data_IF_074218253882
#
_entry.id   IF_074218253882
#
_cell.length_a   1.000
_cell.length_b   1.000
_cell.length_c   1.000
_cell.angle_alpha   90.00
_cell.angle_beta   90.00
_cell.angle_gamma   90.00
#
_symmetry.space_group_name_H-M   'P 1'
#
loop_
_entity.id
_entity.type
_entity.pdbx_description
1 polymer ?
#
# COMPACT_ATOMS: atom_id res chain seq x y z
N UNK A 1 -14.80 -42.48 84.46
CA UNK A 1 -15.48 -41.46 83.48
C UNK A 1 -14.49 -41.05 82.66
N UNK A 2 -14.29 -41.22 81.86
CA UNK A 2 -15.23 -40.46 80.60
C UNK A 2 -14.47 -39.06 80.10
N UNK A 3 -13.25 -39.04 78.95
CA UNK A 3 -13.24 -38.20 77.47
C UNK A 3 -13.83 -37.20 77.76
N UNK A 4 -13.01 -36.09 77.02
CA UNK A 4 -12.28 -36.02 75.59
C UNK A 4 -11.92 -34.55 75.56
N UNK A 5 -10.78 -33.95 74.83
CA UNK A 5 -10.43 -34.80 73.34
C UNK A 5 -9.47 -33.22 72.91
N UNK A 6 -8.97 -33.80 72.23
CA UNK A 6 -7.64 -32.94 71.47
C UNK A 6 -8.39 -32.11 70.52
N UNK A 7 -7.80 -30.84 70.40
CA UNK A 7 -7.73 -30.37 68.88
C UNK A 7 -7.03 -29.13 68.83
N UNK A 8 -5.82 -29.67 67.65
CA UNK A 8 -5.28 -28.93 67.07
C UNK A 8 -6.08 -27.77 65.76
N UNK A 9 -5.69 -26.39 65.77
CA UNK A 9 -5.98 -25.91 64.35
C UNK A 9 -5.36 -24.58 64.42
N UNK A 10 -3.96 -24.01 64.18
CA UNK A 10 -3.44 -24.07 62.57
C UNK A 10 -3.17 -22.99 62.23
N UNK A 11 -2.26 -22.10 61.96
CA UNK A 11 -1.88 -21.18 61.12
C UNK A 11 -3.20 -20.62 60.10
N UNK A 12 -3.65 -19.62 59.98
CA UNK A 12 -4.46 -19.00 59.08
C UNK A 12 -3.55 -17.18 58.93
N UNK A 13 -2.73 -17.15 57.46
CA UNK A 13 -2.66 -16.49 56.71
C UNK A 13 -3.23 -16.10 55.45
N UNK A 14 -4.91 -15.96 55.19
CA UNK A 14 -5.26 -16.10 54.32
C UNK A 14 -6.47 -15.03 53.96
N UNK A 15 -6.59 -13.94 54.62
CA UNK A 15 -7.78 -12.65 54.49
C UNK A 15 -7.10 -11.64 53.58
N UNK A 16 -5.95 -11.30 53.60
CA UNK A 16 -5.57 -10.54 52.93
C UNK A 16 -5.54 -10.26 51.10
N UNK A 17 -5.78 -11.46 50.83
CA UNK A 17 -5.72 -11.87 49.15
C UNK A 17 -6.52 -11.90 48.77
N UNK A 18 -7.55 -12.07 49.56
CA UNK A 18 -9.15 -12.45 49.26
C UNK A 18 -9.92 -11.30 48.12
N UNK A 19 -9.55 -9.91 49.09
CA UNK A 19 -10.14 -8.66 49.08
C UNK A 19 -10.32 -8.02 47.28
N UNK A 20 -8.43 -8.01 47.07
CA UNK A 20 -8.05 -7.40 45.67
C UNK A 20 -8.14 -7.93 44.84
N UNK A 21 -8.78 -9.38 44.63
CA UNK A 21 -9.69 -9.76 43.47
C UNK A 21 -10.63 -9.27 42.91
N UNK A 22 -11.63 -8.36 43.63
CA UNK A 22 -13.37 -8.40 43.46
C UNK A 22 -13.09 -7.02 42.65
N UNK A 23 -12.04 -6.52 42.20
CA UNK A 23 -11.92 -5.10 41.19
C UNK A 23 -11.15 -5.07 40.01
N UNK A 24 -10.22 -5.82 40.16
CA UNK A 24 -9.70 -6.61 39.20
C UNK A 24 -10.50 -7.25 38.00
N UNK A 25 -11.15 -7.04 36.76
CA UNK A 25 -11.61 -7.43 35.66
C UNK A 25 -11.14 -7.53 34.78
N UNK A 26 -10.67 -8.46 34.11
CA UNK A 26 -9.77 -9.16 32.68
C UNK A 26 -9.68 -7.78 31.92
N UNK A 27 -10.64 -6.94 32.15
CA UNK A 27 -10.87 -5.67 30.87
C UNK A 27 -10.06 -5.38 31.16
N UNK A 28 -10.00 -4.88 32.57
CA UNK A 28 -8.81 -3.75 33.09
C UNK A 28 -7.68 -4.26 32.80
N UNK A 29 -7.30 -5.67 32.71
CA UNK A 29 -6.02 -5.98 33.27
C UNK A 29 -5.30 -5.52 31.53
N UNK A 30 -6.64 -6.43 30.45
CA UNK A 30 -6.42 -6.39 28.79
C UNK A 30 -5.92 -4.69 28.78
N UNK A 31 -7.04 -3.73 29.28
CA UNK A 31 -6.57 -2.22 29.05
C UNK A 31 -4.73 -1.80 29.19
N UNK A 32 -4.80 -2.45 30.36
CA UNK A 32 -3.26 -1.60 31.33
C UNK A 32 -2.17 -2.68 30.09
N UNK A 33 -2.55 -3.74 29.87
CA UNK A 33 -1.09 -4.29 28.90
C UNK A 33 -1.43 -3.94 27.87
N UNK A 34 -2.68 -3.08 27.05
CA UNK A 34 -2.61 -2.50 25.74
C UNK A 34 -1.89 -1.70 26.12
N UNK A 35 -1.57 -0.77 27.04
CA UNK A 35 -1.50 0.14 26.94
C UNK A 35 0.42 0.26 27.54
N UNK A 36 0.85 -0.61 28.32
CA UNK A 36 2.15 -0.91 28.29
C UNK A 36 2.95 -1.24 27.23
N UNK A 37 2.48 -1.91 26.26
CA UNK A 37 2.63 -2.35 25.27
C UNK A 37 3.12 -1.35 24.09
N UNK A 38 1.97 -0.50 24.04
CA UNK A 38 1.86 0.53 23.53
C UNK A 38 2.70 1.74 23.51
N UNK A 39 2.98 2.00 25.28
CA UNK A 39 4.46 2.87 25.13
C UNK A 39 5.70 2.48 25.22
N UNK A 40 5.42 0.81 25.28
CA UNK A 40 7.10 -0.21 24.70
C UNK A 40 7.45 0.05 23.60
N UNK A 41 6.25 0.15 22.82
CA UNK A 41 6.60 -0.24 21.36
C UNK A 41 7.12 1.56 21.17
N UNK A 42 6.58 2.62 21.44
CA UNK A 42 6.86 3.71 21.24
C UNK A 42 8.23 4.24 21.69
N UNK A 43 8.50 3.80 22.77
CA UNK A 43 9.95 4.45 23.60
C UNK A 43 11.37 3.53 22.44
N UNK A 44 10.79 2.08 22.26
CA UNK A 44 11.59 1.26 21.20
C UNK A 44 11.95 1.91 20.10
N UNK A 45 10.88 2.20 19.30
CA UNK A 45 11.05 3.60 17.81
C UNK A 45 11.43 4.43 18.31
N UNK A 46 11.05 5.62 19.43
CA UNK A 46 12.11 6.77 19.88
C UNK A 46 13.62 6.41 20.19
N UNK A 47 14.39 5.54 20.62
CA UNK A 47 15.68 4.87 21.01
C UNK A 47 16.39 5.07 19.72
N UNK A 48 15.23 3.99 18.20
CA UNK A 48 15.99 3.79 17.27
C UNK A 48 16.14 4.72 16.59
N UNK A 49 15.20 5.83 16.54
CA UNK A 49 15.45 7.09 16.08
C UNK A 49 16.91 7.73 16.53
N UNK A 50 16.50 7.92 17.76
CA UNK A 50 18.09 8.75 18.93
C UNK A 50 19.02 7.65 18.26
N UNK A 51 19.44 6.47 18.13
CA UNK A 51 20.44 5.60 17.95
C UNK A 51 21.13 5.69 16.48
N UNK A 52 20.10 6.31 15.47
CA UNK A 52 20.60 6.63 14.25
C UNK A 52 21.06 7.69 13.87
N UNK A 53 20.05 8.62 14.29
CA UNK A 53 20.86 9.83 14.90
C UNK A 53 22.42 10.30 15.03
N UNK A 54 22.93 9.60 15.61
CA UNK A 54 23.96 9.34 16.39
C UNK A 54 24.86 8.37 15.58
N UNK A 55 24.56 8.06 15.12
CA UNK A 55 25.18 6.81 14.29
C UNK A 55 25.54 7.56 12.62
N UNK A 56 24.65 8.57 12.09
CA UNK A 56 24.69 9.32 11.02
C UNK A 56 26.23 10.12 11.49
N UNK A 57 25.74 10.81 12.82
CA UNK A 57 26.73 12.06 13.34
C UNK A 57 28.26 10.96 13.56
N UNK A 58 28.45 9.90 13.94
CA UNK A 58 29.37 8.92 14.12
C UNK A 58 30.17 8.42 12.18
N UNK A 59 29.04 8.08 11.55
CA UNK A 59 29.89 7.74 10.43
C UNK A 59 30.19 9.17 9.27
N UNK A 60 30.10 9.99 10.10
CA UNK A 60 30.71 11.84 9.32
C UNK A 60 32.04 11.58 10.00
N UNK A 61 32.24 11.00 10.78
CA UNK A 61 33.75 11.18 11.46
C UNK A 61 34.54 10.09 11.49
N UNK A 62 33.81 9.19 10.71
CA UNK A 62 34.69 7.60 11.34
C UNK A 62 35.11 8.01 9.31
N UNK A 63 36.73 7.03 9.36
CA UNK A 63 37.10 7.42 7.79
C UNK A 63 36.80 6.31 6.75
N UNK A 64 36.85 6.32 5.78
CA UNK A 64 36.18 5.62 4.40
C UNK A 64 37.09 4.19 4.34
N UNK A 65 35.87 3.33 4.77
CA UNK A 65 36.00 1.76 4.85
C UNK A 65 36.29 1.21 6.37
N UNK A 66 36.22 2.07 7.16
CA UNK A 66 36.38 1.58 8.77
C UNK A 66 35.21 1.46 9.63
N UNK A 67 33.75 1.98 8.93
CA UNK A 67 32.77 2.03 8.77
C UNK A 67 32.35 0.41 10.43
N UNK A 68 32.79 -0.88 9.00
CA UNK A 68 32.86 -1.95 9.64
C UNK A 68 33.14 -2.07 10.91
N UNK A 69 34.59 -2.12 10.94
CA UNK A 69 35.02 -2.27 12.18
C UNK A 69 35.08 -1.31 13.61
N UNK A 70 34.59 0.12 13.27
CA UNK A 70 34.14 0.49 14.49
C UNK A 70 32.62 0.03 14.83
N UNK A 71 32.03 -0.11 14.38
CA UNK A 71 30.54 -0.61 14.80
C UNK A 71 30.89 -1.88 15.70
N UNK A 72 31.60 -2.56 15.32
CA UNK A 72 31.95 -3.83 15.57
C UNK A 72 32.54 -3.65 17.41
N UNK A 73 33.40 -2.60 17.45
CA UNK A 73 34.01 -2.28 18.10
C UNK A 73 33.48 -1.32 19.63
N UNK A 74 32.44 -0.79 19.08
CA UNK A 74 32.36 0.57 20.42
C UNK A 74 30.37 0.23 20.23
N UNK A 75 29.50 -0.29 19.44
CA UNK A 75 28.22 -0.22 19.53
C UNK A 75 27.64 -2.09 19.31
N UNK A 76 28.27 -2.69 19.33
CA UNK A 76 27.33 -3.97 18.81
C UNK A 76 26.51 -4.66 17.87
N UNK A 77 26.35 -3.36 16.97
CA UNK A 77 25.39 -3.90 15.42
C UNK A 77 26.11 -4.12 14.28
N UNK A 78 25.20 -4.68 14.02
CA UNK A 78 25.74 -5.18 12.17
C UNK A 78 25.71 -4.13 11.57
N UNK A 79 26.21 -3.73 10.32
CA UNK A 79 26.32 -2.96 9.40
C UNK A 79 24.84 -2.79 9.36
N UNK A 80 23.82 -3.15 8.90
CA UNK A 80 23.01 -3.66 8.13
C UNK A 80 21.40 -2.99 9.74
N UNK A 81 21.98 -3.07 10.90
CA UNK A 81 21.08 -2.82 11.58
C UNK A 81 21.38 -1.32 12.14
N UNK A 82 22.87 -1.26 12.06
CA UNK A 82 22.67 0.77 11.97
C UNK A 82 22.56 1.25 10.86
N UNK A 83 22.30 0.40 9.66
CA UNK A 83 21.84 1.12 8.16
C UNK A 83 19.98 1.42 8.58
N UNK A 84 19.73 0.52 9.17
CA UNK A 84 18.19 0.66 9.14
C UNK A 84 17.61 1.53 9.89
N UNK A 85 18.64 1.74 11.70
CA UNK A 85 18.48 3.02 12.34
C UNK A 85 18.80 4.03 12.07
N UNK A 86 19.77 4.41 11.07
CA UNK A 86 19.91 5.56 10.42
C UNK A 86 18.39 6.19 9.42
N UNK A 87 18.42 4.93 8.59
CA UNK A 87 17.37 5.07 7.40
C UNK A 87 16.02 5.51 8.52
N UNK A 88 15.54 5.01 9.22
CA UNK A 88 14.05 4.87 10.02
C UNK A 88 14.50 6.84 10.96
N UNK A 89 16.27 6.84 11.72
CA UNK A 89 15.97 8.31 11.84
C UNK A 89 15.75 9.30 10.86
N UNK A 90 16.10 9.33 9.58
CA UNK A 90 16.35 10.51 8.49
C UNK A 90 14.76 10.49 8.14
N UNK A 91 13.94 9.20 8.14
CA UNK A 91 12.29 9.02 6.88
C UNK A 91 11.43 9.66 8.38
N UNK A 92 11.51 9.80 9.53
CA UNK A 92 10.97 9.54 10.51
C UNK A 92 10.87 10.77 11.92
N UNK A 93 12.25 11.58 11.80
CA UNK A 93 12.43 12.35 12.50
C UNK A 93 11.43 13.55 12.49
N UNK A 94 10.47 13.91 11.44
CA UNK A 94 9.73 15.00 11.00
C UNK A 94 8.07 14.48 11.05
N UNK A 95 7.83 13.13 11.14
CA UNK A 95 7.01 12.84 10.34
C UNK A 95 5.92 12.46 11.83
N UNK A 96 4.71 13.12 12.45
CA UNK A 96 3.37 13.43 12.84
C UNK A 96 3.29 12.17 14.22
N UNK A 97 2.23 12.24 14.70
CA UNK A 97 1.52 11.54 15.10
C UNK A 97 0.79 9.88 14.84
N UNK A 98 0.73 10.05 13.20
CA UNK A 98 0.54 8.88 12.75
C UNK A 98 1.51 8.06 12.94
N UNK A 99 2.44 8.43 12.85
CA UNK A 99 3.92 6.98 13.19
C UNK A 99 3.67 6.30 14.57
N UNK A 100 2.88 7.20 15.94
CA UNK A 100 3.48 6.91 16.76
C UNK A 100 3.11 5.94 17.66
N UNK A 101 1.99 4.94 16.89
CA UNK A 101 1.86 3.85 17.42
C UNK A 101 2.38 2.38 16.81
N UNK A 102 3.68 2.53 15.78
CA UNK A 102 4.34 1.52 15.53
C UNK A 102 5.38 1.29 16.01
N UNK A 103 5.67 0.16 15.87
CA UNK A 103 6.95 -0.56 16.53
C UNK A 103 8.05 -0.32 15.50
N UNK A 104 9.49 -0.78 16.26
CA UNK A 104 10.61 -0.23 15.39
C UNK A 104 10.70 -0.99 13.88
N UNK A 105 10.26 -2.73 13.90
CA UNK A 105 10.14 -3.47 12.88
C UNK A 105 9.19 -3.32 11.48
N UNK A 106 7.74 -2.50 12.38
CA UNK A 106 6.85 -1.98 11.42
C UNK A 106 7.68 -0.82 10.53
N UNK A 107 8.26 -0.08 11.22
CA UNK A 107 9.09 1.56 10.87
C UNK A 107 9.81 0.80 9.62
N UNK A 108 10.15 -0.08 10.08
CA UNK A 108 11.31 -0.39 8.89
C UNK A 108 10.58 -1.21 7.65
N UNK A 109 9.51 -1.37 8.23
CA UNK A 109 8.86 -2.25 6.85
C UNK A 109 8.54 -1.12 6.18
N UNK A 110 8.12 -0.11 6.44
CA UNK A 110 7.10 0.96 5.94
C UNK A 110 7.89 1.78 4.52
N UNK A 111 9.66 1.97 5.51
CA UNK A 111 10.13 1.98 4.29
C UNK A 111 10.34 1.85 2.68
N UNK A 112 10.05 0.53 2.48
CA UNK A 112 9.69 -0.08 1.37
C UNK A 112 8.58 0.80 0.41
N UNK A 113 7.76 1.66 1.46
CA UNK A 113 6.72 2.45 0.90
C UNK A 113 7.07 4.27 0.36
N UNK A 114 7.19 4.68 -0.65
CA UNK A 114 7.11 6.12 -0.65
C UNK A 114 7.15 7.37 0.00
N UNK A 115 7.79 7.76 0.38
CA UNK A 115 7.46 8.38 1.58
C UNK A 115 5.79 9.38 2.00
N UNK A 116 5.74 9.87 0.81
CA UNK A 116 4.40 10.51 0.43
C UNK A 116 3.31 9.58 0.43
N UNK A 117 3.30 8.71 0.47
CA UNK A 117 2.01 7.34 0.56
C UNK A 117 2.51 6.68 1.68
N UNK A 118 3.04 6.96 2.77
CA UNK A 118 3.21 6.26 4.09
C UNK A 118 2.33 6.30 5.02
N UNK A 119 1.74 8.24 5.01
CA UNK A 119 0.52 7.67 5.89
C UNK A 119 -0.69 7.57 5.75
N UNK A 120 -0.59 7.51 4.06
CA UNK A 120 -2.24 7.05 3.73
C UNK A 120 -1.86 5.80 3.88
N UNK A 121 -0.82 4.97 3.36
CA UNK A 121 -0.94 3.20 3.78
C UNK A 121 -1.12 3.05 5.34
N UNK A 122 -0.53 3.67 5.79
CA UNK A 122 -0.54 3.58 7.82
C UNK A 122 -2.09 3.21 7.69
N UNK A 123 -2.65 4.42 7.39
CA UNK A 123 -4.21 4.53 7.61
C UNK A 123 -5.04 3.72 6.88
N UNK A 124 -4.84 3.47 5.76
CA UNK A 124 -5.75 2.55 4.82
C UNK A 124 -5.83 1.11 5.20
N UNK A 125 -4.10 0.41 5.70
CA UNK A 125 -4.09 -0.63 5.96
C UNK A 125 -3.86 -1.16 7.38
N UNK A 126 -4.23 0.28 8.09
CA UNK A 126 -4.40 0.16 9.99
C UNK A 126 -2.67 -0.76 10.25
N UNK A 127 -1.64 -0.45 10.01
CA UNK A 127 -0.32 -0.90 9.90
C UNK A 127 -0.10 -1.09 11.44
N UNK A 128 -0.39 -0.43 12.31
CA UNK A 128 -0.25 -0.38 13.88
C UNK A 128 -1.15 -1.47 14.54
N UNK A 129 -2.04 -2.36 13.65
CA UNK A 129 -3.22 -3.34 13.93
C UNK A 129 -2.43 -4.89 14.06
N UNK A 130 -1.72 -4.61 12.58
CA UNK A 130 -1.02 -5.96 11.94
C UNK A 130 0.41 -5.98 12.68
N UNK A 131 0.72 -7.33 12.83
CA UNK A 131 2.18 -7.95 12.69
C UNK A 131 2.69 -7.23 11.55
N UNK A 132 4.47 -7.07 12.18
CA UNK A 132 5.29 -6.86 11.18
C UNK A 132 5.63 -7.69 10.08
N UNK A 133 5.01 -8.86 10.10
CA UNK A 133 5.13 -9.79 8.99
C UNK A 133 4.11 -9.55 7.87
N UNK A 134 2.73 -9.44 8.06
CA UNK A 134 1.37 -9.18 7.60
C UNK A 134 1.82 -8.03 7.13
N UNK A 135 2.41 -6.84 8.01
CA UNK A 135 2.63 -5.46 7.05
C UNK A 135 3.44 -5.59 5.82
N UNK A 136 4.65 -6.43 6.34
CA UNK A 136 5.58 -6.72 4.70
C UNK A 136 4.76 -7.42 3.83
N UNK A 137 3.81 -8.39 3.79
CA UNK A 137 3.28 -9.15 3.41
C UNK A 137 2.14 -7.75 2.26
N UNK A 138 1.56 -7.15 3.15
CA UNK A 138 0.86 -6.57 2.28
C UNK A 138 1.62 -5.15 1.36
N UNK A 139 2.80 -4.64 1.98
CA UNK A 139 3.21 -3.97 1.24
C UNK A 139 3.86 -4.64 -0.29
N UNK A 140 4.68 -6.00 0.03
CA UNK A 140 4.93 -7.05 -1.19
C UNK A 140 3.75 -7.07 -2.16
N UNK A 141 2.53 -6.79 -1.74
CA UNK A 141 1.37 -7.65 -2.63
C UNK A 141 0.57 -6.31 -3.43
N UNK A 142 0.77 -5.22 -2.81
CA UNK A 142 0.46 -3.75 -3.10
C UNK A 142 1.80 -3.45 -4.07
N UNK A 143 3.11 -3.56 -4.03
CA UNK A 143 3.87 -3.50 -5.21
C UNK A 143 4.05 -4.59 -6.45
N UNK A 144 3.44 -6.27 -5.73
CA UNK A 144 3.84 -6.61 -7.12
C UNK A 144 2.59 -6.46 -7.75
N UNK A 145 1.07 -6.47 -7.30
CA UNK A 145 -0.03 -5.83 -8.24
C UNK A 145 0.10 -4.54 -9.20
N UNK A 146 0.67 -3.78 -8.15
CA UNK A 146 1.43 -2.02 -9.34
C UNK A 146 1.85 -2.74 -10.14
N UNK A 147 2.90 -3.46 -10.15
CA UNK A 147 4.25 -3.47 -10.91
C UNK A 147 3.39 -4.45 -12.19
N UNK A 148 2.58 -5.70 -12.14
CA UNK A 148 1.51 -6.00 -12.86
C UNK A 148 0.74 -5.60 -13.57
N UNK A 149 0.22 -5.03 -12.81
CA UNK A 149 -0.28 -3.62 -13.64
C UNK A 149 0.40 -2.66 -15.03
N UNK A 150 1.34 -2.04 -14.55
CA UNK A 150 2.14 -1.60 -15.06
C UNK A 150 2.83 -2.30 -16.19
N UNK A 151 3.60 -3.61 -16.08
CA UNK A 151 3.83 -4.17 -16.98
C UNK A 151 2.47 -4.71 -18.17
N UNK A 152 1.29 -5.10 -17.78
CA UNK A 152 0.39 -4.87 -18.39
C UNK A 152 0.05 -3.75 -19.29
N UNK A 153 -0.31 -2.56 -19.08
CA UNK A 153 -0.56 -1.24 -19.67
C UNK A 153 0.71 -0.93 -20.11
N UNK A 154 1.95 -1.45 -20.11
CA UNK A 154 3.06 -1.21 -21.38
C UNK A 154 3.01 -2.27 -22.60
N UNK A 155 2.10 -3.42 -22.04
CA UNK A 155 2.07 -4.53 -23.61
C UNK A 155 0.61 -3.97 -24.23
N UNK A 156 -0.39 -3.10 -23.50
CA UNK A 156 -1.73 -2.67 -24.19
C UNK A 156 -0.79 -1.95 -25.01
N UNK A 157 0.12 -0.78 -24.70
CA UNK A 157 0.31 0.45 -25.07
C UNK A 157 1.07 -0.14 -26.48
N UNK A 158 1.72 -1.22 -26.40
CA UNK A 158 2.56 -1.41 -27.29
C UNK A 158 2.30 -2.39 -28.56
N UNK A 159 0.69 -2.74 -27.97
CA UNK A 159 0.01 -3.45 -29.27
C UNK A 159 -1.23 -2.51 -30.10
N UNK A 160 -1.37 -1.52 -29.26
CA UNK A 160 -2.10 -0.55 -29.66
C UNK A 160 -1.58 0.32 -30.87
N UNK A 161 0.29 0.61 -30.56
CA UNK A 161 1.05 1.24 -31.14
C UNK A 161 1.10 0.41 -32.65
N UNK A 162 1.65 -1.12 -32.75
CA UNK A 162 1.78 -1.63 -33.43
C UNK A 162 0.18 -1.84 -34.53
N UNK A 163 -0.58 -1.92 -33.54
CA UNK A 163 -2.05 -1.72 -34.85
C UNK A 163 -1.89 -0.54 -35.24
N UNK A 164 -1.82 0.64 -34.68
CA UNK A 164 -1.68 1.95 -35.43
C UNK A 164 -0.96 2.04 -36.32
N UNK A 165 0.36 1.64 -36.84
CA UNK A 165 1.32 1.25 -37.33
C UNK A 165 1.16 0.37 -38.58
N UNK A 166 0.01 -0.78 -38.54
CA UNK A 166 -0.59 -1.74 -39.07
C UNK A 166 -1.52 -0.54 -40.00
N UNK A 167 -2.67 0.21 -39.25
CA UNK A 167 -3.59 0.62 -39.94
C UNK A 167 -3.09 2.24 -41.07
N UNK A 168 -1.80 2.68 -40.47
CA UNK A 168 -1.55 3.28 -41.48
C UNK A 168 -0.64 2.82 -42.46
N UNK A 169 0.10 1.58 -42.37
CA UNK A 169 0.89 1.14 -43.55
C UNK A 169 -0.67 0.32 -44.57
N UNK A 170 -1.56 -0.21 -44.28
CA UNK A 170 -3.04 -0.32 -44.98
C UNK A 170 -3.70 0.65 -45.45
N UNK A 171 -3.70 1.60 -44.61
CA UNK A 171 -3.93 2.97 -45.12
C UNK A 171 -2.96 3.65 -46.93
N UNK A 172 -1.57 3.24 -46.34
CA UNK A 172 -0.56 3.97 -47.43
C UNK A 172 -0.74 2.74 -49.06
N UNK A 173 -0.94 1.78 -48.46
CA UNK A 173 -1.02 0.62 -49.15
C UNK A 173 -2.62 0.70 -50.21
N UNK A 174 -3.22 1.25 -49.49
CA UNK A 174 -4.59 1.31 -50.21
C UNK A 174 -4.91 2.89 -50.94
N UNK A 175 -4.08 3.69 -50.83
CA UNK A 175 -3.68 4.57 -51.17
C UNK A 175 -3.07 4.68 -53.06
N UNK A 176 -1.83 3.54 -52.68
CA UNK A 176 -1.08 3.42 -53.85
C UNK A 176 -1.94 2.47 -54.81
N UNK A 177 -3.08 1.71 -54.21
CA UNK A 177 -3.76 0.85 -54.83
C UNK A 177 -4.96 1.68 -55.49
N UNK A 178 -5.50 3.02 -55.02
CA UNK A 178 -6.03 3.96 -55.90
C UNK A 178 -5.51 4.86 -57.01
N UNK A 179 -4.21 5.14 -56.80
CA UNK A 179 -3.03 5.71 -57.58
C UNK A 179 -3.30 5.13 -58.31
N UNK A 180 -2.49 3.69 -58.28
CA UNK A 180 -2.72 2.65 -59.70
C UNK A 180 -4.06 2.74 -60.20
N UNK A 181 -5.14 2.41 -59.97
CA UNK A 181 -6.23 2.28 -60.10
C UNK A 181 -6.63 3.53 -61.67
N UNK A 182 -6.36 4.63 -60.38
CA UNK A 182 -7.01 5.79 -61.31
C UNK A 182 -5.49 6.05 -62.59
N UNK A 183 -4.49 5.42 -62.50
CA UNK A 183 -3.12 5.45 -63.58
C UNK A 183 -3.92 4.44 -65.07
N UNK A 184 -4.78 3.26 -64.78
CA UNK A 184 -5.34 2.54 -65.20
C UNK A 184 -6.52 2.83 -66.28
N UNK A 185 -7.24 3.58 -65.37
CA UNK A 185 -8.57 4.87 -66.25
C UNK A 185 -7.79 5.04 -67.00
N UNK A 186 -6.59 6.15 -66.74
CA UNK A 186 -6.25 6.93 -67.99
C UNK A 186 -5.65 6.29 -69.18
N UNK A 187 -4.73 5.14 -69.01
CA UNK A 187 -4.20 4.47 -69.83
C UNK A 187 -5.28 3.50 -70.35
N UNK A 188 -6.35 3.00 -70.10
CA UNK A 188 -7.70 2.54 -71.38
C UNK A 188 -8.26 3.84 -71.78
N UNK A 189 -8.79 5.13 -71.42
CA UNK A 189 -9.11 6.35 -72.10
C UNK A 189 -7.96 6.98 -73.31
N UNK A 190 -6.51 6.37 -72.75
CA UNK A 190 -5.95 6.97 -73.79
C UNK A 190 -5.22 5.20 -74.57
N UNK A 191 -5.84 4.26 -74.82
CA UNK A 191 -5.62 3.32 -75.58
C UNK A 191 -7.07 3.10 -76.66
N UNK A 192 -8.65 3.96 -75.95
CA UNK A 192 -9.87 4.30 -76.70
C UNK A 192 -9.21 5.15 -77.83
N UNK A 193 -8.60 6.31 -77.39
CA UNK A 193 -8.38 7.38 -78.19
C UNK A 193 -7.61 6.66 -79.40
N UNK A 194 -6.49 6.23 -78.94
CA UNK A 194 -5.41 5.55 -79.79
C UNK A 194 -6.13 4.82 -81.05
N UNK A 195 -7.26 3.73 -80.20
CA UNK A 195 -7.91 3.47 -81.90
C UNK A 195 -8.85 3.74 -82.40
N UNK A 196 -9.63 4.91 -81.98
CA UNK A 196 -10.37 5.55 -82.39
C UNK A 196 -9.46 6.03 -83.88
N UNK A 197 -8.50 7.23 -83.22
CA UNK A 197 -7.07 7.55 -84.17
C UNK A 197 -6.86 6.56 -85.36
N UNK A 198 -6.76 5.27 -85.00
CA UNK A 198 -6.14 4.38 -85.49
C UNK A 198 -6.76 4.14 -86.91
N UNK A 199 -8.18 4.19 -86.28
CA UNK A 199 -9.60 3.51 -87.18
C UNK A 199 -9.95 4.83 -88.39
N UNK A 200 -9.33 6.01 -87.97
CA UNK A 200 -9.34 7.27 -88.63
C UNK A 200 -8.28 7.38 -90.28
N UNK A 201 -7.36 6.78 -89.31
CA UNK A 201 -5.74 6.75 -90.51
C UNK A 201 -6.14 5.57 -91.22
N UNK A 202 -6.72 4.40 -90.89
CA UNK A 202 -7.51 3.50 -91.86
C UNK A 202 -8.46 3.60 -92.63
N UNK A 203 -9.18 4.34 -92.62
CA UNK A 203 -10.11 4.83 -93.70
C UNK A 203 -9.62 6.07 -94.37
N UNK A 204 -8.98 6.76 -93.85
CA UNK A 204 -8.12 7.88 -94.47
C UNK A 204 -6.84 7.14 -95.55
N UNK A 205 -6.53 6.22 -95.19
CA UNK A 205 -5.91 5.87 -96.35
C UNK A 205 -3.93 6.43 -96.10
N UNK A 206 -3.71 6.68 -94.70
CA UNK A 206 -2.45 7.14 -94.52
C UNK A 206 -1.59 5.94 -93.74
N UNK A 207 -0.94 5.20 -94.57
CA UNK A 207 -0.54 3.88 -94.07
C UNK A 207 0.88 4.50 -93.01
N UNK A 208 1.65 5.42 -93.27
CA UNK A 208 2.46 6.12 -92.24
C UNK A 208 1.95 6.52 -90.93
N UNK A 209 0.58 7.12 -90.62
CA UNK A 209 0.26 8.02 -89.70
C UNK A 209 -0.56 6.13 -89.17
N UNK A 210 -0.76 5.29 -89.81
CA UNK A 210 -1.60 3.96 -89.07
C UNK A 210 -0.56 3.32 -88.85
N UNK A 211 1.21 2.97 -88.82
CA UNK A 211 1.84 2.19 -88.44
C UNK A 211 2.62 3.16 -86.96
N UNK A 212 2.59 4.51 -87.27
CA UNK A 212 2.85 5.10 -85.79
C UNK A 212 1.77 5.18 -84.28
N UNK A 213 0.58 5.44 -85.16
CA UNK A 213 -0.60 4.78 -84.19
C UNK A 213 -0.67 3.51 -83.43
N UNK A 214 -0.22 1.99 -84.36
CA UNK A 214 -0.42 1.11 -83.92
C UNK A 214 0.64 0.80 -83.23
N UNK A 215 1.83 1.06 -83.21
CA UNK A 215 3.41 1.09 -82.63
C UNK A 215 3.12 1.89 -80.93
N UNK A 216 2.06 3.17 -80.95
CA UNK A 216 1.98 3.82 -79.62
C UNK A 216 0.98 3.11 -78.98
N UNK A 217 -0.36 2.83 -79.75
CA UNK A 217 -1.24 1.53 -79.08
C UNK A 217 -0.67 0.24 -78.34
N UNK A 218 0.49 -0.26 -78.77
CA UNK A 218 1.05 -0.99 -78.43
C UNK A 218 1.89 -1.09 -77.25
N UNK A 219 2.68 0.01 -77.34
CA UNK A 219 2.90 0.85 -75.66
C UNK A 219 2.16 0.60 -74.94
N UNK A 220 1.04 1.32 -75.31
CA UNK A 220 -0.10 2.00 -74.09
C UNK A 220 -0.47 0.70 -73.68
N UNK A 221 -1.24 -0.49 -74.35
CA UNK A 221 -2.04 -1.74 -74.28
C UNK A 221 -0.43 -2.46 -73.15
N UNK A 222 0.44 -2.37 -73.52
CA UNK A 222 1.70 -2.64 -72.04
C UNK A 222 2.01 -1.83 -71.22
N UNK A 223 1.71 -0.68 -71.31
CA UNK A 223 1.30 0.01 -69.99
C UNK A 223 0.37 -0.15 -69.18
N UNK A 224 -0.94 -0.24 -70.03
CA UNK A 224 -2.20 -0.68 -68.90
C UNK A 224 -2.11 -2.16 -68.27
N UNK A 225 -1.25 -3.24 -69.04
CA UNK A 225 -1.03 -4.59 -68.76
C UNK A 225 -0.13 -4.48 -67.17
N UNK A 226 0.78 -3.85 -67.38
CA UNK A 226 1.90 -3.95 -66.01
C UNK A 226 0.66 -3.15 -64.68
N UNK A 227 -0.16 -2.14 -65.10
CA UNK A 227 -0.67 -1.84 -64.30
C UNK A 227 -1.80 -2.18 -63.19
N UNK A 228 -2.74 -2.93 -64.60
CA UNK A 228 -3.44 -4.22 -64.22
C UNK A 228 -2.55 -5.77 -63.12
N UNK A 229 -1.29 -5.60 -63.69
CA UNK A 229 -0.50 -6.84 -62.88
C UNK A 229 -0.56 -6.13 -61.07
N UNK A 230 -0.22 -4.83 -61.18
CA UNK A 230 0.69 -3.95 -59.96
C UNK A 230 -1.12 -3.77 -58.95
N UNK A 231 -2.05 -3.42 -59.89
CA UNK A 231 -3.69 -3.61 -59.07
C UNK A 231 -3.54 -4.77 -58.40
N UNK A 232 -3.60 -6.17 -58.79
CA UNK A 232 -3.71 -7.56 -58.59
C UNK A 232 -2.89 -7.69 -57.38
N UNK A 233 -1.62 -7.41 -57.91
CA UNK A 233 -0.38 -7.58 -56.47
C UNK A 233 -0.49 -6.62 -55.15
N UNK A 234 -1.47 -5.32 -55.33
CA UNK A 234 -1.54 -4.58 -53.64
C UNK A 234 -2.81 -5.49 -53.81
N UNK A 235 -3.76 -5.57 -54.22
CA UNK A 235 -5.36 -6.11 -53.50
C UNK A 235 -5.16 -7.35 -53.27
N UNK A 236 -4.11 -8.10 -53.20
CA UNK A 236 -3.55 -9.56 -52.68
C UNK A 236 -2.62 -8.81 -51.66
N UNK A 237 -2.18 -8.19 -51.57
CA UNK A 237 -1.39 -7.83 -50.37
C UNK A 237 -2.16 -7.12 -49.26
N UNK A 238 -2.84 -6.27 -49.47
CA UNK A 238 -4.48 -5.89 -48.95
C UNK A 238 -5.06 -7.12 -48.21
N UNK A 239 -5.55 -7.60 -48.94
CA UNK A 239 -6.61 -9.34 -48.23
C UNK A 239 -5.60 -9.97 -47.65
N UNK A 240 -4.08 -10.35 -47.89
CA UNK A 240 -3.62 -10.75 -46.64
C UNK A 240 -3.38 -9.85 -45.35
N UNK A 241 -3.44 -8.69 -45.19
CA UNK A 241 -2.69 -7.75 -44.11
C UNK A 241 -4.38 -7.95 -42.92
N UNK A 242 -5.64 -7.70 -44.26
CA UNK A 242 -6.60 -8.13 -43.59
C UNK A 242 -7.54 -9.48 -43.08
N UNK A 243 -6.47 -10.71 -42.79
CA UNK A 243 -6.84 -12.30 -42.48
C UNK A 243 -5.97 -11.97 -40.75
N UNK A 244 -4.83 -11.00 -40.57
CA UNK A 244 -4.22 -11.07 -39.56
C UNK A 244 -4.59 -10.65 -38.44
N UNK A 245 -5.87 -10.04 -38.43
CA UNK A 245 -6.15 -9.12 -37.48
C UNK A 245 -6.46 -9.55 -36.07
N UNK A 246 -5.50 -8.93 -35.04
CA UNK A 246 -4.63 -8.99 -33.53
C UNK A 246 -5.78 -8.56 -33.18
N UNK A 247 -6.87 -8.26 -33.40
CA UNK A 247 -8.09 -7.82 -32.46
C UNK A 247 -8.28 -8.92 -30.98
N UNK A 248 -8.41 -9.87 -31.08
CA UNK A 248 -8.66 -10.99 -30.00
C UNK A 248 -7.56 -10.52 -28.70
N UNK A 249 -5.98 -10.22 -29.17
CA UNK A 249 -4.80 -10.11 -28.11
C UNK A 249 -5.40 -9.09 -27.51
N UNK A 250 -5.14 -7.31 -28.02
CA UNK A 250 -5.96 -6.62 -27.60
C UNK A 250 -6.91 -6.49 -26.71
N UNK A 251 -8.34 -7.01 -26.91
CA UNK A 251 -9.25 -6.93 -25.81
C UNK A 251 -8.85 -8.09 -25.11
N UNK A 252 -8.03 -9.06 -24.88
CA UNK A 252 -7.52 -10.16 -23.78
C UNK A 252 -6.81 -9.42 -22.84
N UNK A 253 -5.99 -8.19 -23.64
CA UNK A 253 -4.82 -7.69 -22.68
C UNK A 253 -5.84 -6.48 -21.85
N UNK A 254 -6.55 -5.99 -22.45
CA UNK A 254 -7.34 -4.43 -22.21
C UNK A 254 -8.37 -5.28 -21.03
N UNK A 255 -8.60 -6.39 -21.28
CA UNK A 255 -9.46 -6.96 -19.92
C UNK A 255 -8.58 -7.45 -18.78
N UNK A 256 -7.92 -7.95 -19.24
CA UNK A 256 -7.06 -8.10 -17.93
C UNK A 256 -6.33 -7.18 -17.03
N UNK A 257 -6.00 -5.71 -17.96
CA UNK A 257 -5.83 -4.55 -17.38
C UNK A 257 -7.23 -4.43 -16.38
N UNK A 258 -8.54 -4.07 -17.01
CA UNK A 258 -9.44 -3.78 -16.54
C UNK A 258 -9.57 -4.85 -15.47
N UNK A 259 -8.96 -5.80 -15.41
CA UNK A 259 -9.78 -7.39 -14.07
C UNK A 259 -8.41 -6.87 -13.35
N UNK A 260 -7.46 -6.33 -13.54
CA UNK A 260 -6.60 -6.07 -12.51
C UNK A 260 -6.77 -4.50 -11.23
N UNK A 261 -7.41 -4.01 -12.29
CA UNK A 261 -7.70 -2.32 -11.62
C UNK A 261 -8.94 -2.70 -10.68
N UNK A 262 -9.94 -3.49 -11.27
CA UNK A 262 -11.61 -3.87 -10.39
C UNK A 262 -10.63 -4.52 -9.36
N UNK A 263 -9.97 -5.56 -9.16
CA UNK A 263 -9.47 -6.53 -7.72
C UNK A 263 -8.67 -5.13 -6.73
N UNK A 264 -7.43 -4.39 -7.53
CA UNK A 264 -7.38 -3.15 -6.20
C UNK A 264 -8.35 -2.37 -6.08
N UNK A 265 -9.32 -1.88 -7.19
CA UNK A 265 -10.46 -1.19 -5.93
C UNK A 265 -11.16 -1.79 -5.12
N UNK A 266 -11.00 -3.28 -5.11
CA UNK A 266 -12.26 -4.05 -4.50
C UNK A 266 -11.49 -4.50 -3.00
N UNK A 267 -10.21 -4.55 -3.54
CA UNK A 267 -9.56 -4.27 -2.00
C UNK A 267 -9.25 -3.29 -1.38
N UNK A 268 -9.04 -1.96 -1.57
CA UNK A 268 -9.26 -0.85 -0.89
C UNK A 268 -10.45 -0.87 -0.47
N UNK A 269 -11.33 -1.18 -0.82
CA UNK A 269 -12.93 -0.71 -0.57
C UNK A 269 -12.80 -1.93 0.61
N UNK A 270 -12.36 -3.21 0.39
CA UNK A 270 -12.49 -4.27 1.80
C UNK A 270 -12.09 -3.88 3.04
N UNK A 271 -10.91 -3.00 3.13
CA UNK A 271 -9.96 -2.26 3.93
C UNK A 271 -10.82 -1.30 4.28
N UNK A 272 -11.10 -0.65 3.76
CA UNK A 272 -11.99 0.52 4.15
C UNK A 272 -13.20 -0.10 5.13
N UNK A 273 -14.02 -0.93 4.82
CA UNK A 273 -15.34 -1.72 5.16
C UNK A 273 -14.90 -2.71 6.53
N UNK A 274 -13.52 -2.89 6.75
CA UNK A 274 -12.85 -3.39 7.87
C UNK A 274 -12.32 -2.56 8.89
N UNK A 275 -11.65 -1.54 8.42
CA UNK A 275 -11.39 0.01 9.64
C UNK A 275 -12.76 0.50 9.52
N UNK A 276 -13.57 0.80 8.69
CA UNK A 276 -15.25 1.23 9.46
C UNK A 276 -15.51 0.17 10.51
N UNK A 277 -15.43 -1.12 10.69
CA UNK A 277 -16.07 -1.87 11.51
C UNK A 277 -14.79 -2.30 12.57
N UNK A 278 -13.79 -1.95 12.48
CA UNK A 278 -13.53 -2.02 14.00
C UNK A 278 -13.11 -0.81 14.74
N UNK A 279 -13.50 0.34 13.57
CA UNK A 279 -13.77 1.97 14.74
C UNK A 279 -15.15 1.49 15.07
N UNK A 280 -16.16 1.62 14.40
CA UNK A 280 -17.46 0.57 15.71
C UNK A 280 -17.47 0.31 16.73
N UNK A 281 -16.53 -1.25 16.35
CA UNK A 281 -15.82 -2.02 17.74
C UNK A 281 -15.38 -1.18 18.76
N UNK A 282 -14.35 -0.69 18.64
CA UNK A 282 -13.29 0.50 19.29
C UNK A 282 -14.49 1.48 20.15
N UNK A 283 -14.99 2.10 19.03
CA UNK A 283 -16.06 2.98 19.60
C UNK A 283 -17.18 2.47 20.73
N UNK A 284 -17.48 1.20 20.36
CA UNK A 284 -18.68 0.42 21.08
C UNK A 284 -17.85 -0.08 22.30
N UNK A 285 -16.48 -0.48 22.30
CA UNK A 285 -15.69 -1.02 23.76
C UNK A 285 -15.08 0.47 24.70
N UNK A 286 -15.26 1.40 23.83
CA UNK A 286 -15.12 2.88 24.63
C UNK A 286 -16.75 3.25 25.41
N UNK A 287 -17.30 2.78 24.96
CA UNK A 287 -19.03 3.09 25.29
C UNK A 287 -19.36 2.39 26.75
N UNK A 288 -18.29 0.73 26.20
CA UNK A 288 -19.03 -0.04 27.33
C UNK A 288 -17.61 0.04 28.83
N UNK A 289 -16.52 0.71 27.89
CA UNK A 289 -15.47 1.03 29.39
C UNK A 289 -15.64 2.48 29.43
N UNK A 290 -16.47 3.39 29.39
CA UNK A 290 -16.54 4.75 29.49
C UNK A 290 -16.88 4.95 31.12
N UNK A 291 -17.32 3.82 31.73
CA UNK A 291 -16.87 3.63 33.34
C UNK A 291 -15.68 3.67 33.68
N UNK A 292 -14.57 3.69 32.85
CA UNK A 292 -13.37 3.74 33.44
C UNK A 292 -12.71 4.89 34.42
N UNK A 293 -13.58 6.17 34.19
CA UNK A 293 -13.50 6.97 35.37
C UNK A 293 -14.18 6.80 36.34
N UNK A 294 -15.07 5.97 36.94
CA UNK A 294 -15.54 5.32 37.79
C UNK A 294 -14.96 4.42 38.39
N UNK A 295 -14.45 3.28 37.51
CA UNK A 295 -13.39 2.41 38.08
C UNK A 295 -12.20 3.15 38.70
N UNK A 296 -11.63 3.91 37.90
CA UNK A 296 -10.30 4.73 38.44
C UNK A 296 -10.70 5.20 39.90
N UNK A 297 -12.09 5.99 39.97
CA UNK A 297 -12.50 6.66 41.21
C UNK A 297 -12.41 5.86 42.33
N UNK A 298 -13.49 4.63 42.05
CA UNK A 298 -13.45 3.39 43.02
C UNK A 298 -11.94 2.87 43.69
N UNK A 299 -11.17 2.47 42.26
CA UNK A 299 -9.78 2.18 43.28
C UNK A 299 -8.62 3.10 43.73
N UNK A 300 -8.75 4.40 43.37
CA UNK A 300 -8.41 5.31 44.49
C UNK A 300 -9.17 5.53 46.06
N UNK A 301 -10.32 5.19 45.92
CA UNK A 301 -11.31 5.21 47.10
C UNK A 301 -11.03 4.19 47.95
N UNK A 302 -10.79 2.78 47.10
CA UNK A 302 -10.45 1.45 47.91
C UNK A 302 -9.25 1.48 48.17
N UNK A 303 -7.95 1.83 48.03
CA UNK A 303 -6.96 2.31 48.02
C UNK A 303 -6.78 2.98 49.52
N UNK A 304 -7.56 4.38 49.29
CA UNK A 304 -7.51 5.22 50.45
C UNK A 304 -8.11 4.38 51.92
N UNK A 305 -9.25 3.52 51.77
CA UNK A 305 -9.79 2.86 52.57
C UNK A 305 -8.89 2.31 53.28
N UNK A 306 -7.99 1.54 52.67
CA UNK A 306 -7.62 0.16 52.98
C UNK A 306 -5.72 1.25 54.18
N UNK A 307 -5.61 2.07 53.38
CA UNK A 307 -4.28 2.83 54.14
C UNK A 307 -5.17 3.21 55.09
N UNK A 308 -6.30 4.11 55.32
CA UNK A 308 -6.56 4.57 56.64
C UNK A 308 -7.15 3.04 57.47
N UNK A 309 -7.01 2.27 57.41
CA UNK A 309 -7.59 0.89 58.48
C UNK A 309 -6.00 0.72 59.14
N UNK A 310 -4.80 0.65 58.14
CA UNK A 310 -4.02 0.40 58.52
C UNK A 310 -3.23 1.64 59.90
N UNK A 311 -3.46 2.96 59.60
CA UNK A 311 -3.85 3.84 59.94
C UNK A 311 -4.05 3.92 61.59
N UNK A 312 -5.65 3.45 61.46
CA UNK A 312 -6.14 3.26 62.73
C UNK A 312 -6.09 2.10 63.59
N UNK A 313 -5.19 1.21 62.74
CA UNK A 313 -4.15 0.20 63.35
C UNK A 313 -2.92 0.04 64.64
N UNK A 314 -2.60 0.81 63.49
CA UNK A 314 -1.00 1.61 64.50
C UNK A 314 -1.52 2.68 65.22
N UNK A 315 -2.11 3.43 64.99
CA UNK A 315 -2.74 4.49 66.25
C UNK A 315 -3.22 3.56 67.27
N UNK A 316 -3.85 2.66 66.70
CA UNK A 316 -4.42 1.43 68.59
C UNK A 316 -3.06 1.27 69.25
N UNK A 317 -1.98 0.77 68.73
CA UNK A 317 -0.72 -0.18 69.09
C UNK A 317 0.00 1.32 69.89
N UNK A 318 -0.01 3.00 69.95
CA UNK A 318 0.56 3.43 70.53
C UNK A 318 0.08 3.55 72.05
N UNK A 319 1.23 3.42 72.74
CA UNK A 319 1.10 3.30 74.54
C UNK A 319 0.94 4.70 74.89
N UNK A 320 1.52 5.79 74.54
CA UNK A 320 1.43 7.43 74.98
C UNK A 320 0.03 7.89 74.76
N UNK A 321 -0.58 8.11 75.67
CA UNK A 321 -2.20 8.62 75.70
C UNK A 321 -2.29 9.56 74.54
N UNK A 322 -1.26 10.78 75.22
CA UNK A 322 -1.18 12.46 74.83
C UNK A 322 -0.73 12.48 72.99
N UNK A 323 0.19 11.69 72.86
CA UNK A 323 0.62 11.29 71.04
C UNK A 323 -1.01 10.51 70.51
N UNK A 324 -1.40 9.87 70.79
CA UNK A 324 -2.54 9.21 70.20
C UNK A 324 -3.04 10.41 70.02
N UNK A 325 -4.12 11.20 71.03
CA UNK A 325 -4.42 11.90 71.05
C UNK A 325 -4.58 13.30 69.73
N UNK A 326 -3.20 13.83 70.21
CA UNK A 326 -2.43 14.51 69.02
C UNK A 326 -2.60 13.68 67.83
N UNK A 327 -2.15 12.44 67.53
CA UNK A 327 -2.70 12.17 66.01
C UNK A 327 -3.82 11.75 65.80
N UNK A 328 -4.96 11.92 66.41
CA UNK A 328 -5.95 11.26 66.47
C UNK A 328 -6.88 12.89 65.28
N UNK A 329 -6.84 14.04 66.53
CA UNK A 329 -7.09 15.05 65.81
C UNK A 329 -5.94 15.91 64.86
N UNK A 330 -5.15 15.28 64.10
CA UNK A 330 -4.75 15.82 62.54
C UNK A 330 -5.05 14.78 61.66
N UNK A 331 -5.33 13.82 62.16
CA UNK A 331 -5.88 12.52 61.36
C UNK A 331 -7.85 12.93 60.81
N UNK A 332 -8.22 13.97 62.14
CA UNK A 332 -9.23 14.20 61.83
C UNK A 332 -9.81 15.47 60.74
N UNK A 333 -8.78 16.26 61.35
CA UNK A 333 -8.67 17.43 60.34
C UNK A 333 -8.27 17.07 59.30
N UNK A 334 -7.57 16.16 58.81
CA UNK A 334 -7.07 16.02 57.38
C UNK A 334 -8.37 15.52 56.55
N UNK A 335 -8.95 14.90 57.05
CA UNK A 335 -9.93 14.27 57.21
C UNK A 335 -11.86 15.25 56.57
N UNK A 336 -11.51 16.38 57.66
CA UNK A 336 -12.63 17.59 57.16
C UNK A 336 -12.11 18.16 56.40
N UNK A 337 -10.70 18.46 56.33
CA UNK A 337 -9.92 19.35 54.71
C UNK A 337 -10.48 18.28 53.29
N UNK A 338 -10.21 17.01 53.89
CA UNK A 338 -10.58 15.94 52.26
C UNK A 338 -11.88 15.97 52.19
N UNK A 339 -12.58 16.17 53.35
CA UNK A 339 -14.27 16.50 52.60
C UNK A 339 -14.58 18.05 52.18
N UNK A 340 -13.92 18.70 52.58
CA UNK A 340 -14.43 19.96 51.96
C UNK A 340 -13.80 20.23 50.47
N UNK A 341 -12.98 19.52 50.02
CA UNK A 341 -12.98 18.90 48.66
C UNK A 341 -13.96 18.53 47.85
N UNK A 342 -14.81 17.68 48.46
CA UNK A 342 -15.68 17.25 47.79
C UNK A 342 -17.18 17.37 47.98
#
# INVERSE_FOLDING_TARGET
MTTAKTKQSAVQPAASEATTLSTRTVEVIAAEIRTIDQQARQAALQGAIQIGLRLTEAKALVGHGEWGDWLKANVNYSQSTANNFMRVATEYEASGQALANLSYTQAVALLAVPAEEREEFVEQNQASEMSSRELQAAIKAKQEAEKALKEKEEQLAAEQLARQEEEGMRSALYAKYEEEQELRKRQEEQIRELEQQSQQAQTSGDDKALKQLKADLRKAEKAASASEKRIADLQAELDQKAQDGQTEAEVKIAAEVERIKAELVEQARKREDEVAKQLADVQEQLRKNNNVAGIKIKMHFEAMLADAQLLLQSLGELENPEQKEAMKARIGQTLDDLRSQF
#
